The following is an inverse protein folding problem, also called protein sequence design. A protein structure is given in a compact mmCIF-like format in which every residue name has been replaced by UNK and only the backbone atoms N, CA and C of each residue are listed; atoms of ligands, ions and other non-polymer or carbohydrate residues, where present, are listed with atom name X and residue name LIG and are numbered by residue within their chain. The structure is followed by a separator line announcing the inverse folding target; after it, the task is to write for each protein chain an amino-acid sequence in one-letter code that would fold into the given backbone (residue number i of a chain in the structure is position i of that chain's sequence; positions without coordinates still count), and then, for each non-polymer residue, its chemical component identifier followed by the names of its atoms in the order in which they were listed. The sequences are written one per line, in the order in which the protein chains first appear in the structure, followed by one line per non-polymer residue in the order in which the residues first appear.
data_IF_849244414740
#
_entry.id   IF_849244414740
#
_cell.length_a   1.000
_cell.length_b   1.000
_cell.length_c   1.000
_cell.angle_alpha   90.00
_cell.angle_beta   90.00
_cell.angle_gamma   90.00
#
_symmetry.space_group_name_H-M   'P 1'
#
loop_
_entity.id
_entity.type
_entity.pdbx_description
1 polymer ?
#
# COMPACT_ATOMS: atom_id res chain seq x y z
N UNK A 1 10.86 8.08 -21.69
CA UNK A 1 9.78 7.37 -21.75
C UNK A 1 9.49 7.36 -20.20
N UNK A 2 7.77 7.99 -20.05
CA UNK A 2 7.64 7.62 -18.69
C UNK A 2 6.31 6.84 -18.57
N UNK A 3 6.15 5.73 -18.10
CA UNK A 3 5.08 4.63 -17.73
C UNK A 3 3.94 5.78 -16.71
N UNK A 4 2.89 4.89 -17.10
CA UNK A 4 1.86 5.55 -15.93
C UNK A 4 1.69 4.28 -15.48
N UNK A 5 1.26 4.13 -14.47
CA UNK A 5 0.51 2.32 -13.85
C UNK A 5 0.04 2.60 -12.44
N UNK A 6 -1.18 2.48 -12.64
CA UNK A 6 -2.36 1.94 -11.51
C UNK A 6 -2.49 0.82 -11.01
N UNK A 7 -2.16 -0.51 -11.29
CA UNK A 7 -2.18 -1.13 -10.94
C UNK A 7 -1.30 -0.80 -9.38
N UNK A 8 -2.33 -2.17 -7.94
CA UNK A 8 -1.85 -2.13 -6.51
C UNK A 8 -0.25 -2.68 -6.94
N UNK A 9 0.35 -2.35 -5.59
CA UNK A 9 1.84 -2.95 -6.01
C UNK A 9 2.53 -2.13 -6.78
N UNK A 10 2.58 -1.50 -7.88
CA UNK A 10 3.54 -0.89 -9.22
C UNK A 10 4.47 0.03 -8.50
N UNK A 11 4.58 0.21 -7.15
CA UNK A 11 5.20 1.27 -6.65
C UNK A 11 5.95 0.27 -5.44
N UNK A 12 7.81 0.22 -5.36
CA UNK A 12 8.59 -0.38 -5.03
C UNK A 12 9.10 0.67 -3.98
N UNK A 13 9.17 0.41 -3.18
CA UNK A 13 10.23 1.32 -1.79
C UNK A 13 11.41 2.11 -2.62
N UNK A 14 12.42 1.87 -3.14
CA UNK A 14 13.47 2.64 -3.51
C UNK A 14 12.43 3.85 -4.77
N UNK A 15 11.46 3.74 -5.20
CA UNK A 15 10.88 4.74 -6.33
C UNK A 15 10.71 5.89 -5.17
N UNK A 16 10.50 5.91 -3.95
CA UNK A 16 9.93 6.75 -2.96
C UNK A 16 11.18 7.16 -1.82
N UNK A 17 11.97 6.60 -2.07
CA UNK A 17 13.08 6.82 -0.82
C UNK A 17 13.50 8.18 -0.97
N UNK A 18 13.12 9.30 -1.94
CA UNK A 18 13.66 10.45 -1.91
C UNK A 18 12.13 11.39 -1.01
N UNK A 19 11.15 10.70 -1.05
CA UNK A 19 10.16 11.85 -1.15
C UNK A 19 10.10 12.39 0.21
N UNK A 20 10.12 12.18 1.20
CA UNK A 20 10.48 12.66 2.69
C UNK A 20 11.39 13.60 3.25
N UNK A 21 11.36 14.28 2.46
CA UNK A 21 12.23 15.58 2.58
C UNK A 21 11.37 16.83 3.42
N UNK A 22 12.34 17.08 4.36
CA UNK A 22 12.10 18.31 5.40
C UNK A 22 10.99 17.61 6.43
N UNK A 23 10.72 16.04 6.34
CA UNK A 23 10.06 16.14 7.38
C UNK A 23 10.38 15.79 9.02
N UNK A 24 10.09 15.63 9.88
CA UNK A 24 10.83 15.69 11.15
C UNK A 24 10.94 14.66 11.54
N UNK A 25 9.88 13.83 11.45
CA UNK A 25 9.74 11.97 11.50
C UNK A 25 9.09 11.00 10.37
N UNK A 26 10.14 11.03 9.35
CA UNK A 26 9.17 10.62 8.22
C UNK A 26 9.09 8.95 8.60
N UNK A 27 8.29 8.36 7.61
CA UNK A 27 7.54 7.05 7.65
C UNK A 27 9.17 6.61 6.95
N UNK A 28 9.26 5.29 6.66
CA UNK A 28 9.94 4.28 6.08
C UNK A 28 8.93 4.26 4.73
N UNK A 29 9.78 4.38 3.74
CA UNK A 29 9.29 3.77 1.94
C UNK A 29 8.61 2.89 2.14
N UNK A 30 9.08 1.48 2.94
CA UNK A 30 8.29 0.32 3.15
C UNK A 30 6.77 0.58 4.15
N UNK A 31 6.94 1.60 4.45
CA UNK A 31 5.44 1.66 5.48
C UNK A 31 4.36 2.67 4.64
N UNK A 32 4.93 3.35 3.82
CA UNK A 32 4.14 3.97 2.50
C UNK A 32 3.53 2.75 1.75
N UNK A 33 4.23 2.18 0.98
CA UNK A 33 4.12 1.20 0.18
C UNK A 33 3.22 -0.06 0.71
N UNK A 34 3.30 -0.14 2.16
CA UNK A 34 2.05 -1.25 2.79
C UNK A 34 0.93 -0.35 3.17
N UNK A 35 0.97 0.82 2.98
CA UNK A 35 -0.37 1.56 3.12
C UNK A 35 -1.30 1.65 1.91
N UNK A 36 -0.14 1.90 0.58
CA UNK A 36 -0.95 2.01 -0.56
C UNK A 36 -1.32 0.73 -1.48
N UNK A 37 -0.59 -0.64 -0.92
CA UNK A 37 -0.89 -2.09 -0.78
C UNK A 37 -2.31 -2.53 0.08
N UNK A 38 -2.66 -1.62 0.74
CA UNK A 38 -3.71 -2.26 1.93
C UNK A 38 -5.02 -3.16 1.09
N UNK A 39 -5.48 -2.50 0.04
CA UNK A 39 -6.56 -3.06 -1.00
C UNK A 39 -6.24 -4.68 -1.09
N UNK A 40 -4.54 -5.12 -1.37
CA UNK A 40 -4.51 -6.42 -1.63
C UNK A 40 -4.37 -6.98 -0.68
N UNK A 41 -4.57 -6.53 0.11
CA UNK A 41 -4.43 -7.19 1.87
C UNK A 41 -6.01 -7.54 2.38
N UNK A 42 -6.67 -7.16 0.97
CA UNK A 42 -8.51 -7.60 1.25
C UNK A 42 -9.03 -6.23 2.43
N UNK A 43 -8.25 -5.35 2.50
CA UNK A 43 -8.94 -4.23 3.08
C UNK A 43 -9.28 -3.28 1.83
N UNK A 44 -11.06 -2.79 2.44
CA UNK A 44 -11.40 -1.71 1.01
C UNK A 44 -11.16 0.15 2.33
N UNK A 45 -10.59 0.22 1.33
CA UNK A 45 -10.71 1.89 1.80
C UNK A 45 -11.71 2.56 1.77
N UNK A 46 -12.53 2.74 3.21
CA UNK A 46 -14.09 3.74 3.24
C UNK A 46 -13.89 5.18 3.86
N UNK A 47 -13.36 6.15 3.31
CA UNK A 47 -13.28 7.27 4.13
C UNK A 47 -11.98 7.16 4.99
N UNK A 48 -10.98 6.43 4.58
CA UNK A 48 -9.67 6.95 5.49
C UNK A 48 -9.66 5.49 6.66
N UNK A 49 -10.77 4.86 6.83
CA UNK A 49 -10.57 3.73 7.93
C UNK A 49 -10.41 2.58 6.94
N UNK A 50 -9.41 1.46 7.29
CA UNK A 50 -9.21 0.82 6.44
C UNK A 50 -10.23 -0.80 6.94
N UNK A 51 -11.13 -1.25 6.19
CA UNK A 51 -12.37 -2.17 6.70
C UNK A 51 -11.19 -3.18 6.25
N UNK A 52 -12.21 -4.47 6.82
CA UNK A 52 -11.22 -5.58 6.54
C UNK A 52 -12.44 -6.30 5.40
N UNK A 53 -12.44 -6.42 4.44
CA UNK A 53 -13.21 -7.16 3.27
C UNK A 53 -13.38 -8.80 3.86
N UNK A 54 -14.41 -8.73 4.27
CA UNK A 54 -14.33 -10.71 4.29
C UNK A 54 -14.48 -11.56 3.75
N UNK A 55 -14.80 -11.04 2.18
CA UNK A 55 -14.38 -12.45 1.78
C UNK A 55 -13.13 -12.30 1.05
N UNK A 56 -12.11 -12.10 1.02
CA UNK A 56 -10.56 -11.56 0.99
C UNK A 56 -10.03 -13.07 2.20
N UNK A 57 -10.76 -12.85 2.86
CA UNK A 57 -10.08 -13.81 4.30
C UNK A 57 -10.54 -15.38 3.64
N UNK A 58 -11.35 -15.82 2.68
CA UNK A 58 -11.17 -16.89 2.79
C UNK A 58 -10.31 -17.98 2.26
N UNK A 59 -9.83 -16.88 1.75
CA UNK A 59 -8.37 -17.79 0.53
C UNK A 59 -7.64 -18.23 1.04
N UNK A 60 -7.19 -17.05 2.28
CA UNK A 60 -5.67 -17.16 3.54
C UNK A 60 -5.93 -18.53 4.01
N UNK A 61 -7.07 -19.46 4.07
CA UNK A 61 -7.50 -20.33 4.67
C UNK A 61 -6.44 -21.80 4.48
N UNK A 62 -6.09 -22.15 3.35
CA UNK A 62 -5.54 -23.15 2.94
C UNK A 62 -4.37 -22.96 2.61
N UNK A 63 -3.73 -22.50 3.07
CA UNK A 63 -2.10 -22.78 3.19
C UNK A 63 -1.49 -23.11 4.74
#
# INVERSE_FOLDING_TARGET
MVEYVTDAGAVTPDMISGLFVGWPDPPTPQQLVDVMDYEKLGFTGFAGAGIRNPRAIGELRLL
#
